data_IF_442336520416
#
_entry.id   IF_442336520416
#
_cell.length_a   1.000
_cell.length_b   1.000
_cell.length_c   1.000
_cell.angle_alpha   90.00
_cell.angle_beta   90.00
_cell.angle_gamma   90.00
#
_symmetry.space_group_name_H-M   'P 1'
#
loop_
_entity.id
_entity.type
_entity.pdbx_description
1 polymer ?
#
# COMPACT_ATOMS: atom_id res chain seq x y z
N UNK A 1 15.34 22.86 -7.24
CA UNK A 1 14.47 21.84 -7.48
C UNK A 1 14.37 20.87 -6.12
N UNK A 2 13.67 21.53 -4.99
CA UNK A 2 13.77 20.45 -4.13
C UNK A 2 12.85 19.46 -3.99
N UNK A 3 13.12 18.35 -3.65
CA UNK A 3 12.72 17.22 -3.56
C UNK A 3 12.28 17.32 -2.15
N UNK A 4 11.53 17.63 -2.22
CA UNK A 4 10.30 17.29 -0.79
C UNK A 4 10.00 15.33 -1.25
N UNK A 5 11.08 14.62 -0.66
CA UNK A 5 10.35 13.35 -0.56
C UNK A 5 9.76 13.77 0.55
N UNK A 6 8.02 13.10 0.57
CA UNK A 6 7.33 12.70 1.57
C UNK A 6 8.16 11.62 2.75
N UNK A 7 8.06 12.37 3.61
CA UNK A 7 8.99 11.30 4.56
C UNK A 7 8.18 10.25 4.72
N UNK A 8 6.99 9.61 4.15
CA UNK A 8 6.43 8.72 4.42
C UNK A 8 6.69 7.48 2.98
N UNK A 9 7.11 7.74 2.53
CA UNK A 9 6.76 6.55 0.74
C UNK A 9 7.47 5.29 1.13
N UNK A 10 8.71 5.02 2.09
CA UNK A 10 8.86 3.94 2.72
C UNK A 10 8.34 4.12 4.12
N UNK A 11 7.00 3.70 4.62
CA UNK A 11 6.67 3.46 5.98
C UNK A 11 8.17 2.48 6.91
N UNK A 12 8.87 2.74 7.76
CA UNK A 12 9.87 2.37 8.96
C UNK A 12 10.13 0.97 9.20
N UNK A 13 8.30 0.41 9.34
CA UNK A 13 8.62 -0.59 9.82
C UNK A 13 8.58 -1.63 8.60
N UNK A 14 8.80 -1.86 7.41
CA UNK A 14 9.44 -2.52 6.80
C UNK A 14 11.26 -3.26 6.61
N UNK A 15 11.76 -2.10 7.70
CA UNK A 15 13.50 -2.39 7.48
C UNK A 15 13.47 -2.24 9.42
N UNK A 16 13.64 -2.99 9.84
CA UNK A 16 13.87 -3.01 11.26
C UNK A 16 15.42 -2.71 11.82
N UNK A 17 16.14 -2.13 10.89
CA UNK A 17 17.75 -1.95 10.91
C UNK A 17 17.36 -0.51 11.19
N UNK A 18 16.35 0.27 10.88
CA UNK A 18 16.42 1.66 10.88
C UNK A 18 15.94 2.70 11.86
N UNK A 19 15.05 1.48 12.70
CA UNK A 19 14.44 2.20 13.60
C UNK A 19 14.65 2.48 15.14
N UNK A 20 15.65 1.70 15.54
CA UNK A 20 16.02 2.12 17.41
C UNK A 20 14.94 2.18 17.99
N UNK A 21 13.97 0.78 17.79
CA UNK A 21 12.86 0.77 18.68
C UNK A 21 11.46 1.92 18.55
N UNK A 22 11.81 2.70 17.34
CA UNK A 22 10.47 3.52 17.35
C UNK A 22 9.39 2.94 16.16
N UNK A 23 8.18 3.22 16.99
CA UNK A 23 7.39 2.59 16.25
C UNK A 23 6.46 4.01 15.58
N UNK A 24 6.43 3.79 13.87
CA UNK A 24 5.67 4.66 13.23
C UNK A 24 4.21 4.26 13.04
N UNK A 25 3.23 5.29 13.59
CA UNK A 25 1.81 5.27 13.21
C UNK A 25 1.33 6.80 12.93
N UNK A 26 0.59 6.41 12.07
CA UNK A 26 -0.39 7.27 11.69
C UNK A 26 -1.88 6.96 12.90
N UNK A 27 -2.62 8.25 13.32
CA UNK A 27 -3.86 8.62 13.97
C UNK A 27 -4.81 8.30 12.95
N UNK A 28 -4.41 9.38 11.65
CA UNK A 28 -5.97 9.92 10.73
C UNK A 28 -5.62 9.23 9.70
N UNK A 29 -6.14 8.77 9.11
CA UNK A 29 -5.99 8.58 7.51
C UNK A 29 -5.46 9.81 7.14
N UNK A 30 -4.42 9.76 6.08
CA UNK A 30 -3.96 10.71 5.70
C UNK A 30 -2.66 12.02 6.38
N UNK A 31 -3.34 11.28 7.63
CA UNK A 31 -2.32 12.37 8.83
C UNK A 31 -0.54 11.95 8.48
N UNK A 32 -0.04 12.83 9.61
CA UNK A 32 1.10 13.25 9.31
C UNK A 32 1.53 11.65 10.43
N UNK A 33 2.63 10.56 9.81
CA UNK A 33 3.29 9.55 11.05
C UNK A 33 3.80 10.66 12.00
N UNK A 34 3.87 10.05 13.31
CA UNK A 34 4.21 10.09 14.15
C UNK A 34 5.01 8.84 15.14
N UNK A 35 6.13 9.11 15.13
CA UNK A 35 7.17 8.27 15.70
C UNK A 35 6.83 8.07 17.10
N UNK A 36 6.00 7.04 17.64
CA UNK A 36 6.45 6.27 18.92
C UNK A 36 7.80 5.30 19.92
N UNK A 37 8.50 6.17 20.22
CA UNK A 37 9.77 5.51 20.89
C UNK A 37 9.09 4.37 22.28
N UNK A 38 9.10 3.11 21.72
CA UNK A 38 8.71 2.44 22.71
C UNK A 38 10.80 2.12 23.40
N UNK A 39 10.29 2.84 24.50
CA UNK A 39 11.79 2.83 25.68
C UNK A 39 11.51 0.91 25.60
N UNK A 40 12.66 0.58 24.70
CA UNK A 40 13.42 -1.51 24.92
C UNK A 40 13.41 -0.92 26.59
N UNK A 41 12.88 -1.28 27.38
CA UNK A 41 13.13 -1.70 28.70
C UNK A 41 14.41 -2.82 28.11
N UNK A 42 15.56 -2.23 27.91
CA UNK A 42 17.01 -3.14 28.45
C UNK A 42 16.76 -4.33 28.93
N UNK A 43 16.75 -5.41 28.21
CA UNK A 43 16.77 -6.69 29.33
C UNK A 43 17.56 -6.11 30.21
N UNK A 44 17.59 -6.48 31.55
CA UNK A 44 19.18 -6.40 32.31
C UNK A 44 19.88 -7.62 31.48
N UNK A 45 21.01 -7.43 31.20
CA UNK A 45 22.11 -8.42 30.61
C UNK A 45 21.56 -9.24 31.41
N UNK A 46 21.24 -10.22 30.74
CA UNK A 46 21.37 -11.63 31.09
C UNK A 46 23.05 -12.23 31.90
N UNK A 47 22.86 -12.35 33.11
CA UNK A 47 24.66 -12.67 33.61
C UNK A 47 25.02 -14.07 32.40
N UNK A 48 26.06 -13.50 31.89
CA UNK A 48 26.31 -14.17 30.94
C UNK A 48 27.25 -14.93 32.29
N UNK A 49 26.49 -16.28 31.56
CA UNK A 49 26.96 -17.47 32.57
C UNK A 49 28.36 -18.09 31.60
N UNK A 50 29.50 -17.68 32.15
CA UNK A 50 30.79 -18.20 31.48
C UNK A 50 30.49 -19.99 31.81
N UNK A 51 30.08 -20.19 30.66
CA UNK A 51 29.77 -21.92 30.43
C UNK A 51 31.13 -22.12 30.01
N UNK A 52 32.08 -22.88 31.50
CA UNK A 52 32.93 -23.50 31.50
C UNK A 52 33.53 -24.42 30.42
N UNK A 53 34.29 -24.13 29.60
CA UNK A 53 34.49 -25.31 28.19
C UNK A 53 35.10 -26.48 28.60
N UNK A 54 34.21 -27.37 28.79
CA UNK A 54 34.61 -28.59 29.32
C UNK A 54 35.06 -29.25 27.71
N UNK A 55 36.19 -29.56 27.28
CA UNK A 55 36.58 -29.71 26.06
C UNK A 55 36.30 -31.65 26.22
N UNK A 56 35.11 -31.77 25.47
CA UNK A 56 35.11 -33.14 24.94
C UNK A 56 36.05 -33.97 23.56
N UNK A 57 36.77 -34.69 23.54
CA UNK A 57 37.36 -34.98 22.60
C UNK A 57 36.63 -35.55 21.36
N UNK A 58 37.18 -34.94 20.34
CA UNK A 58 36.69 -35.50 19.13
C UNK A 58 36.30 -36.76 18.47
N UNK A 59 35.49 -37.37 18.14
CA UNK A 59 35.04 -38.57 18.01
C UNK A 59 35.40 -38.38 16.80
N UNK A 60 35.88 -39.55 15.77
CA UNK A 60 36.35 -39.61 14.91
C UNK A 60 35.49 -40.38 13.47
N UNK A 61 35.12 -39.04 12.79
CA UNK A 61 33.89 -39.30 11.75
C UNK A 61 33.88 -40.84 10.90
N UNK A 62 32.71 -41.08 10.93
CA UNK A 62 32.92 -42.19 9.82
C UNK A 62 32.37 -41.91 8.19
N UNK A 63 32.83 -41.98 6.86
CA UNK A 63 32.49 -41.63 6.05
C UNK A 63 31.00 -41.76 5.50
N UNK A 64 30.33 -40.92 5.20
CA UNK A 64 28.87 -40.66 4.73
C UNK A 64 28.72 -41.01 3.38
N UNK A 65 28.32 -42.77 3.24
CA UNK A 65 28.29 -42.27 1.32
C UNK A 65 27.01 -41.78 0.67
N UNK A 66 28.23 -41.28 -0.13
CA UNK A 66 27.29 -40.48 -1.68
C UNK A 66 26.74 -41.07 -2.15
N UNK A 67 25.10 -40.92 -2.26
CA UNK A 67 24.52 -41.20 -3.12
C UNK A 67 24.24 -40.46 -4.67
N UNK A 68 24.05 -41.75 -5.45
CA UNK A 68 24.23 -41.13 -6.84
C UNK A 68 23.11 -40.34 -7.57
N UNK A 69 23.45 -39.44 -7.68
CA UNK A 69 22.23 -38.52 -8.39
C UNK A 69 22.32 -39.41 -10.38
N UNK A 70 20.66 -39.58 -10.21
CA UNK A 70 20.71 -40.03 -11.67
C UNK A 70 20.74 -38.78 -12.31
N UNK A 71 21.39 -38.51 -13.88
CA UNK A 71 21.35 -37.21 -14.59
C UNK A 71 19.98 -36.96 -15.36
N UNK A 72 19.56 -35.49 -15.42
CA UNK A 72 18.61 -35.31 -15.50
C UNK A 72 18.72 -34.88 -17.09
N UNK A 73 17.74 -35.39 -17.69
CA UNK A 73 17.72 -35.74 -19.55
C UNK A 73 17.70 -34.26 -20.03
N UNK A 74 19.08 -34.09 -21.17
CA UNK A 74 19.42 -32.80 -21.95
C UNK A 74 17.65 -32.71 -22.72
N UNK A 75 17.29 -31.66 -22.74
CA UNK A 75 15.35 -31.24 -22.92
C UNK A 75 16.48 -30.32 -24.06
N UNK A 76 15.93 -30.50 -25.40
CA UNK A 76 17.09 -30.00 -26.60
C UNK A 76 16.31 -28.79 -26.83
N UNK A 77 17.39 -28.34 -27.34
CA UNK A 77 16.42 -26.23 -27.58
C UNK A 77 15.76 -26.30 -29.01
N UNK A 78 14.19 -25.74 -28.64
CA UNK A 78 13.85 -25.24 -29.37
C UNK A 78 14.01 -23.90 -29.72
N UNK A 79 14.23 -24.10 -31.11
CA UNK A 79 14.48 -23.33 -32.04
C UNK A 79 13.66 -21.95 -32.22
N UNK A 80 13.56 -21.14 -31.67
CA UNK A 80 12.61 -20.09 -31.92
C UNK A 80 13.09 -18.85 -33.33
N UNK A 81 12.27 -19.09 -34.14
CA UNK A 81 12.52 -18.54 -35.91
C UNK A 81 12.70 -16.62 -35.42
N UNK A 82 13.65 -15.90 -35.55
CA UNK A 82 13.92 -14.84 -35.98
C UNK A 82 13.12 -14.32 -36.88
N UNK A 83 11.93 -13.32 -36.84
CA UNK A 83 11.68 -12.55 -37.96
C UNK A 83 11.41 -11.04 -37.30
N UNK A 84 12.43 -10.34 -37.90
CA UNK A 84 12.78 -9.12 -37.55
C UNK A 84 11.77 -8.52 -38.65
N UNK A 85 11.17 -7.23 -37.86
CA UNK A 85 9.94 -6.42 -38.42
C UNK A 85 10.10 -4.97 -38.06
N UNK A 86 11.14 -4.45 -38.42
CA UNK A 86 11.26 -2.89 -38.40
C UNK A 86 10.18 -1.96 -39.09
N UNK A 87 9.30 -1.37 -37.86
CA UNK A 87 8.76 -0.32 -38.29
C UNK A 87 9.89 0.93 -38.35
N UNK A 88 10.50 1.56 -39.82
CA UNK A 88 10.81 2.84 -39.73
C UNK A 88 9.51 3.47 -39.87
N UNK A 89 9.54 4.63 -38.67
CA UNK A 89 8.90 5.82 -38.77
C UNK A 89 9.40 6.64 -38.48
N UNK A 90 10.12 7.49 -39.71
CA UNK A 90 10.39 8.69 -39.61
C UNK A 90 8.93 9.77 -39.19
N UNK A 91 9.42 10.65 -37.59
CA UNK A 91 8.46 11.47 -37.14
C UNK A 91 9.49 13.09 -37.44
N UNK A 92 8.48 13.54 -38.09
CA UNK A 92 8.77 15.10 -38.34
C UNK A 92 9.22 15.75 -36.82
N UNK A 93 10.23 16.41 -36.84
CA UNK A 93 10.29 17.16 -35.56
C UNK A 93 8.90 18.39 -35.45
N UNK A 94 7.91 18.44 -34.80
CA UNK A 94 7.35 19.42 -34.16
C UNK A 94 7.81 20.48 -33.74
N UNK A 95 7.94 22.05 -34.46
CA UNK A 95 8.48 23.04 -34.13
C UNK A 95 8.38 23.21 -32.58
N UNK A 96 9.71 23.40 -31.65
CA UNK A 96 9.51 24.12 -30.28
C UNK A 96 9.10 25.87 -30.85
N UNK A 97 7.73 25.48 -29.80
CA UNK A 97 7.15 27.34 -29.78
C UNK A 97 8.24 27.53 -28.21
N UNK A 98 9.05 28.93 -28.70
CA UNK A 98 9.69 30.08 -27.86
C UNK A 98 8.69 30.37 -26.89
N UNK A 99 9.20 29.76 -25.54
CA UNK A 99 7.80 30.47 -24.52
C UNK A 99 8.35 31.98 -23.95
N UNK A 100 7.61 32.71 -24.01
CA UNK A 100 8.01 34.78 -23.91
C UNK A 100 8.29 34.17 -22.29
N UNK A 101 9.03 35.23 -21.74
CA UNK A 101 9.79 35.22 -20.60
C UNK A 101 8.60 35.99 -19.44
N UNK A 102 8.24 35.27 -18.52
CA UNK A 102 7.32 35.59 -17.49
C UNK A 102 7.71 36.79 -16.41
N UNK A 103 6.83 37.87 -16.71
CA UNK A 103 7.52 39.12 -15.72
C UNK A 103 7.76 38.85 -14.00
N UNK A 104 8.83 38.99 -13.82
CA UNK A 104 9.22 39.37 -12.42
C UNK A 104 8.26 39.61 -11.70
N UNK A 105 7.23 38.59 -10.41
CA UNK A 105 6.47 39.13 -9.76
C UNK A 105 7.40 39.73 -8.51
N UNK A 106 7.34 40.69 -8.01
CA UNK A 106 7.30 41.75 -6.84
C UNK A 106 7.33 41.00 -5.49
N UNK A 107 8.13 41.54 -4.48
CA UNK A 107 7.44 40.26 -3.23
C UNK A 107 6.84 41.32 -2.05
N UNK A 108 6.06 40.44 -1.77
CA UNK A 108 4.30 40.88 -1.12
C UNK A 108 5.28 40.76 0.55
N UNK A 109 5.37 41.98 1.14
CA UNK A 109 5.86 42.16 2.05
C UNK A 109 4.81 41.48 3.58
N UNK A 110 5.75 40.21 4.08
CA UNK A 110 5.46 39.65 5.24
C UNK A 110 5.54 40.29 6.58
N UNK A 111 3.78 40.80 6.70
CA UNK A 111 3.39 41.49 8.33
C UNK A 111 3.50 40.02 9.27
N UNK A 112 4.81 40.36 10.05
CA UNK A 112 4.60 39.75 11.40
C UNK A 112 3.45 40.35 12.37
N UNK A 113 2.54 39.60 12.45
CA UNK A 113 1.71 39.58 13.93
C UNK A 113 1.62 39.11 14.44
N UNK A 114 2.21 38.91 15.65
CA UNK A 114 2.34 37.45 16.59
C UNK A 114 1.43 38.04 17.51
N UNK A 115 0.03 37.47 17.49
CA UNK A 115 -1.25 37.26 18.50
C UNK A 115 -1.10 36.02 18.90
N UNK A 116 -0.59 35.97 20.67
CA UNK A 116 -0.63 34.66 21.07
C UNK A 116 -2.14 34.48 21.07
N UNK A 117 -2.63 33.32 20.94
CA UNK A 117 -4.28 33.36 20.99
C UNK A 117 -4.49 32.44 22.60
N UNK A 118 -4.99 33.07 23.01
CA UNK A 118 -5.76 33.16 24.49
C UNK A 118 -6.41 31.95 24.21
N UNK A 119 -6.33 30.89 25.61
CA UNK A 119 -6.41 29.53 25.75
C UNK A 119 -8.09 29.25 25.78
N UNK A 120 -9.05 29.70 24.89
CA UNK A 120 -10.45 29.33 24.42
C UNK A 120 -10.56 27.77 24.38
N UNK A 121 -10.63 26.95 25.18
CA UNK A 121 -11.12 25.54 25.10
C UNK A 121 -12.64 25.44 23.97
N UNK A 122 -11.67 25.61 23.09
CA UNK A 122 -13.16 25.67 21.76
C UNK A 122 -13.19 24.13 21.42
N UNK A 123 -13.83 23.50 22.27
CA UNK A 123 -14.90 22.35 21.77
C UNK A 123 -14.85 22.63 19.89
N UNK A 124 -14.13 22.37 19.39
CA UNK A 124 -14.11 22.39 17.72
C UNK A 124 -14.88 21.48 17.27
N UNK A 125 -16.22 21.39 17.66
CA UNK A 125 -17.42 20.29 16.96
C UNK A 125 -17.03 20.27 15.28
N UNK A 126 -16.07 20.62 15.00
CA UNK A 126 -15.67 21.05 13.16
C UNK A 126 -16.29 19.50 12.84
N UNK A 127 -16.57 19.41 12.07
CA UNK A 127 -16.54 17.99 10.66
C UNK A 127 -15.90 17.28 11.12
N UNK A 128 -16.05 15.80 12.36
CA UNK A 128 -15.48 14.83 11.97
C UNK A 128 -15.10 14.17 10.81
N UNK A 129 -13.80 14.58 10.25
CA UNK A 129 -13.84 14.02 8.94
C UNK A 129 -13.59 12.67 8.76
N UNK A 130 -14.91 12.02 7.88
CA UNK A 130 -15.09 10.70 7.93
C UNK A 130 -14.49 10.16 7.46
N UNK A 131 -13.24 9.36 8.13
CA UNK A 131 -12.29 8.72 8.04
C UNK A 131 -12.20 7.73 6.80
N UNK A 132 -13.21 6.93 6.72
CA UNK A 132 -13.81 6.18 5.45
C UNK A 132 -14.15 6.97 4.14
N UNK A 133 -14.84 7.75 3.93
CA UNK A 133 -14.89 9.16 2.83
C UNK A 133 -13.64 9.64 2.44
N UNK A 134 -12.60 9.72 3.61
CA UNK A 134 -11.02 10.14 3.33
C UNK A 134 -9.99 8.77 2.27
N UNK A 135 -10.76 7.66 2.98
CA UNK A 135 -9.83 6.97 2.69
C UNK A 135 -10.35 6.23 1.09
N UNK A 136 -11.71 6.33 0.84
CA UNK A 136 -12.49 6.03 -0.33
C UNK A 136 -11.73 7.49 -1.51
N UNK A 137 -11.32 8.17 -0.89
CA UNK A 137 -11.08 9.82 -1.78
C UNK A 137 -9.67 8.77 -2.30
N UNK A 138 -8.41 8.61 -1.21
CA UNK A 138 -7.49 8.69 -1.57
C UNK A 138 -7.44 7.26 -2.35
N UNK A 139 -8.38 6.32 -2.55
CA UNK A 139 -8.44 5.41 -3.75
C UNK A 139 -8.32 6.03 -4.95
N UNK A 140 -9.41 6.87 -5.06
CA UNK A 140 -9.73 7.34 -6.06
C UNK A 140 -8.56 8.18 -6.97
N UNK A 141 -7.74 9.27 -5.58
CA UNK A 141 -6.81 9.89 -6.20
C UNK A 141 -5.77 9.07 -6.64
N UNK A 142 -5.50 7.89 -5.65
CA UNK A 142 -4.30 6.49 -6.36
C UNK A 142 -4.95 5.90 -7.60
N UNK A 143 -5.98 5.89 -7.71
CA UNK A 143 -6.24 5.09 -9.38
C UNK A 143 -6.07 6.31 -10.26
N UNK A 144 -6.46 7.35 -10.00
CA UNK A 144 -6.06 8.07 -11.25
C UNK A 144 -4.65 8.55 -11.10
N UNK A 145 -3.71 8.71 -10.22
CA UNK A 145 -2.55 9.05 -10.72
C UNK A 145 -1.18 7.72 -11.45
N UNK A 146 -2.41 6.63 -10.65
CA UNK A 146 -2.00 5.02 -12.15
C UNK A 146 -2.46 5.23 -13.26
N UNK A 147 -3.20 5.86 -13.49
CA UNK A 147 -3.64 6.12 -15.02
C UNK A 147 -4.92 5.03 -15.00
N UNK A 148 -5.82 4.56 -13.94
CA UNK A 148 -6.85 4.10 -13.87
C UNK A 148 -8.22 4.55 -13.70
N UNK A 149 -8.71 5.63 -14.96
CA UNK A 149 -9.86 6.48 -14.68
C UNK A 149 -10.89 5.99 -14.49
N UNK A 150 -11.31 5.39 -15.33
CA UNK A 150 -12.32 4.39 -14.64
C UNK A 150 -12.21 3.60 -13.73
N UNK A 151 -11.26 3.29 -13.49
CA UNK A 151 -11.04 2.30 -11.65
C UNK A 151 -11.63 4.01 -10.57
N UNK A 152 -11.16 4.85 -11.09
CA UNK A 152 -11.14 5.86 -10.12
C UNK A 152 -12.91 6.27 -10.30
N UNK A 153 -13.45 6.30 -11.08
CA UNK A 153 -14.86 6.95 -11.60
C UNK A 153 -15.68 5.69 -10.70
N UNK A 154 -15.60 4.48 -10.50
CA UNK A 154 -16.13 3.50 -9.95
C UNK A 154 -16.54 3.18 -8.59
N UNK A 155 -15.17 3.23 -8.21
CA UNK A 155 -14.37 2.78 -6.72
C UNK A 155 -15.23 3.40 -5.76
N UNK A 156 -15.77 4.24 -5.24
CA UNK A 156 -16.56 5.26 -4.73
C UNK A 156 -18.05 4.32 -4.93
N UNK A 157 -18.93 4.43 -5.72
CA UNK A 157 -20.17 3.59 -6.33
C UNK A 157 -20.09 1.98 -6.05
N UNK A 158 -19.15 1.86 -5.94
CA UNK A 158 -18.54 -0.01 -5.58
C UNK A 158 -18.47 0.04 -3.97
N UNK A 159 -17.92 0.75 -3.64
CA UNK A 159 -17.23 0.62 -2.00
C UNK A 159 -18.97 0.96 -1.49
N UNK A 160 -19.41 2.20 -1.76
CA UNK A 160 -20.73 2.80 -1.00
C UNK A 160 -22.11 1.88 -1.14
N UNK A 161 -22.35 1.61 -2.73
CA UNK A 161 -23.37 0.66 -2.56
C UNK A 161 -23.38 -0.78 -2.71
N UNK A 162 -22.07 -1.32 -3.12
CA UNK A 162 -21.68 -2.81 -3.34
C UNK A 162 -22.25 -3.32 -4.77
N UNK A 163 -22.26 -2.11 -5.38
CA UNK A 163 -22.83 -2.55 -7.23
C UNK A 163 -22.57 -1.40 -7.70
N UNK A 164 -22.18 -2.01 -8.94
CA UNK A 164 -21.56 -1.28 -10.48
C UNK A 164 -22.10 -1.62 -11.80
N UNK A 165 -22.13 -0.81 -12.74
CA UNK A 165 -22.74 -1.44 -14.11
C UNK A 165 -21.38 -2.20 -14.77
N UNK A 166 -21.52 -3.05 -15.08
CA UNK A 166 -20.33 -3.82 -15.45
C UNK A 166 -19.75 -2.84 -17.24
N UNK A 167 -20.82 -1.74 -17.72
CA UNK A 167 -20.51 -1.11 -18.83
C UNK A 167 -19.45 -0.05 -18.21
N UNK A 168 -19.13 0.39 -16.78
CA UNK A 168 -18.42 1.16 -16.54
C UNK A 168 -16.65 0.51 -16.22
N UNK A 169 -16.74 -0.83 -16.45
CA UNK A 169 -15.35 -1.53 -16.10
C UNK A 169 -14.91 -1.69 -17.41
N UNK A 170 -13.49 -2.31 -17.49
CA UNK A 170 -12.82 -2.99 -18.30
C UNK A 170 -13.37 -4.44 -18.23
N UNK A 171 -13.12 -5.37 -19.32
CA UNK A 171 -13.59 -6.68 -19.30
C UNK A 171 -12.23 -7.61 -18.75
N UNK A 172 -11.08 -7.23 -18.69
CA UNK A 172 -10.24 -7.48 -17.51
C UNK A 172 -10.65 -7.16 -16.31
N UNK A 173 -11.24 -5.93 -15.43
CA UNK A 173 -11.32 -5.88 -14.33
C UNK A 173 -12.58 -6.59 -13.61
N UNK A 174 -13.57 -6.80 -14.36
CA UNK A 174 -14.83 -7.86 -14.31
C UNK A 174 -14.26 -9.19 -13.88
N UNK A 175 -13.51 -9.93 -15.16
CA UNK A 175 -12.67 -10.63 -15.47
C UNK A 175 -11.97 -11.38 -13.66
N UNK A 176 -11.14 -10.10 -13.22
CA UNK A 176 -10.31 -10.57 -11.94
C UNK A 176 -10.76 -10.55 -10.87
N UNK A 177 -11.87 -9.18 -10.52
CA UNK A 177 -12.83 -9.07 -9.64
C UNK A 177 -13.89 -10.67 -9.45
N UNK A 178 -14.41 -11.32 -10.50
CA UNK A 178 -15.45 -12.48 -10.35
C UNK A 178 -14.36 -13.98 -9.94
N UNK A 179 -12.97 -13.93 -10.31
CA UNK A 179 -11.99 -15.13 -10.40
C UNK A 179 -11.97 -15.05 -9.29
N UNK A 180 -11.49 -13.63 -8.52
CA UNK A 180 -10.59 -13.42 -6.85
C UNK A 180 -12.11 -13.99 -5.68
N UNK A 181 -13.71 -14.73 -6.51
CA UNK A 181 -14.47 -14.66 -5.68
C UNK A 181 -15.19 -13.00 -4.91
N UNK A 182 -14.36 -12.04 -5.11
CA UNK A 182 -14.76 -10.50 -4.80
C UNK A 182 -16.25 -10.15 -5.38
N UNK A 183 -16.65 -10.20 -6.14
CA UNK A 183 -18.05 -10.28 -6.95
C UNK A 183 -18.18 -11.23 -7.96
N UNK A 184 -19.66 -11.14 -8.25
CA UNK A 184 -20.63 -11.78 -8.90
C UNK A 184 -21.08 -11.23 -10.17
N UNK A 185 -20.92 -11.37 -11.20
CA UNK A 185 -21.63 -10.28 -12.71
C UNK A 185 -23.05 -10.82 -13.18
N UNK A 186 -23.80 -10.66 -12.69
CA UNK A 186 -25.24 -10.93 -13.71
C UNK A 186 -26.08 -9.64 -14.33
N UNK A 187 -26.32 -9.80 -15.43
CA UNK A 187 -27.25 -8.99 -15.82
C UNK A 187 -26.83 -7.66 -16.13
N UNK A 188 -25.54 -7.47 -16.67
CA UNK A 188 -24.72 -6.49 -16.83
C UNK A 188 -24.57 -5.38 -15.50
N UNK A 189 -24.57 -5.88 -14.36
CA UNK A 189 -24.40 -5.57 -13.35
C UNK A 189 -23.39 -6.17 -12.32
N UNK A 190 -22.29 -5.89 -11.72
CA UNK A 190 -21.50 -6.44 -11.13
C UNK A 190 -21.61 -5.72 -9.67
N UNK A 191 -21.98 -7.10 -8.50
CA UNK A 191 -22.59 -6.83 -7.24
C UNK A 191 -21.10 -7.85 -6.17
N UNK A 192 -20.69 -7.04 -5.29
CA UNK A 192 -19.54 -7.87 -4.29
C UNK A 192 -20.21 -8.63 -3.44
N UNK A 193 -19.35 -10.01 -3.43
CA UNK A 193 -19.39 -11.03 -2.45
C UNK A 193 -19.83 -10.73 -1.27
N UNK A 194 -20.41 -11.50 -0.70
CA UNK A 194 -21.27 -11.57 1.06
C UNK A 194 -19.82 -11.12 2.04
N UNK A 195 -18.77 -11.89 1.22
CA UNK A 195 -17.68 -12.37 2.19
C UNK A 195 -16.78 -10.47 2.14
N UNK A 196 -16.46 -9.97 0.52
CA UNK A 196 -16.38 -8.85 0.50
C UNK A 196 -16.79 -7.69 1.27
N UNK A 197 -18.16 -7.59 0.43
CA UNK A 197 -19.05 -6.65 1.56
C UNK A 197 -18.76 -6.63 3.10
N UNK A 198 -18.61 -7.66 3.76
CA UNK A 198 -18.72 -7.87 5.53
C UNK A 198 -17.00 -7.53 5.53
N UNK A 199 -15.98 -7.75 4.79
CA UNK A 199 -15.12 -7.33 5.43
C UNK A 199 -15.00 -5.62 4.96
N UNK A 200 -15.13 -4.81 4.22
CA UNK A 200 -15.76 -3.37 3.91
C UNK A 200 -16.49 -2.65 5.26
N UNK A 201 -17.58 -3.35 5.57
CA UNK A 201 -18.61 -2.72 6.67
C UNK A 201 -17.74 -2.92 7.68
N UNK A 202 -16.96 -4.21 8.19
CA UNK A 202 -15.76 -4.41 9.63
C UNK A 202 -14.79 -3.12 8.96
N UNK A 203 -14.23 -2.56 8.32
CA UNK A 203 -13.16 -1.95 7.82
C UNK A 203 -14.20 -0.17 7.74
N UNK A 204 -15.11 -0.08 7.69
CA UNK A 204 -15.71 1.55 7.66
C UNK A 204 -15.60 1.38 9.01
N UNK A 205 -16.40 -0.03 10.36
CA UNK A 205 -16.97 0.41 11.54
C UNK A 205 -15.61 1.02 12.21
N UNK A 206 -14.16 0.09 12.10
CA UNK A 206 -13.03 0.38 12.87
C UNK A 206 -12.56 2.01 12.43
N UNK A 207 -12.61 2.67 10.78
CA UNK A 207 -12.27 3.83 10.87
C UNK A 207 -12.58 4.99 11.04
N UNK A 208 -14.34 4.32 11.44
CA UNK A 208 -15.02 5.67 12.10
C UNK A 208 -15.09 5.01 13.81
N UNK A 209 -14.04 4.17 14.27
CA UNK A 209 -14.29 4.18 15.63
C UNK A 209 -15.60 3.54 16.68
N UNK A 210 -16.17 3.24 15.54
CA UNK A 210 -17.46 2.47 16.03
C UNK A 210 -17.18 1.01 16.45
N UNK A 211 -15.86 0.40 15.97
CA UNK A 211 -15.24 -0.67 16.44
C UNK A 211 -14.33 -0.93 16.48
N UNK A 212 -13.78 -1.94 17.94
CA UNK A 212 -11.98 -2.09 17.78
C UNK A 212 -11.88 -3.38 17.44
N UNK A 213 -12.70 -4.18 16.71
CA UNK A 213 -12.40 -5.55 16.05
C UNK A 213 -11.77 -5.53 14.92
N UNK A 214 -10.47 -5.63 15.38
CA UNK A 214 -9.90 -5.96 13.87
C UNK A 214 -9.67 -7.88 13.09
N UNK A 215 -10.30 -8.32 14.03
CA UNK A 215 -10.38 -9.99 13.25
C UNK A 215 -11.77 -10.19 12.20
N UNK A 216 -12.67 -9.09 12.29
CA UNK A 216 -13.66 -9.08 11.33
C UNK A 216 -13.31 -8.28 9.88
N UNK A 217 -11.58 -7.57 10.04
CA UNK A 217 -11.25 -7.22 8.84
C UNK A 217 -10.92 -8.12 8.31
N UNK A 218 -10.18 -9.51 8.46
CA UNK A 218 -9.35 -10.63 8.08
C UNK A 218 -7.97 -10.56 8.13
N UNK A 219 -7.53 -11.12 7.50
CA UNK A 219 -5.98 -11.40 7.75
C UNK A 219 -4.94 -10.56 6.89
N UNK A 220 -5.48 -9.61 6.14
CA UNK A 220 -4.52 -8.57 5.66
C UNK A 220 -4.70 -7.11 5.92
N UNK A 221 -3.57 -6.43 6.47
CA UNK A 221 -3.48 -5.15 6.60
C UNK A 221 -4.25 -4.43 5.20
N UNK A 222 -4.88 -2.87 6.34
CA UNK A 222 -5.41 -2.33 5.10
C UNK A 222 -5.34 -1.73 3.84
N UNK A 223 -4.12 -1.48 3.92
CA UNK A 223 -3.37 -1.01 3.00
C UNK A 223 -3.34 -2.28 1.93
N UNK A 224 -3.22 -3.41 2.33
CA UNK A 224 -2.57 -4.59 1.47
C UNK A 224 -3.98 -4.59 0.42
N UNK A 225 -5.40 -4.96 1.37
CA UNK A 225 -6.46 -4.86 0.58
C UNK A 225 -7.35 -3.90 0.03
N UNK A 226 -6.89 -2.74 0.34
CA UNK A 226 -7.18 -1.69 -0.34
C UNK A 226 -6.55 -1.83 -2.02
N UNK A 227 -4.95 -2.08 -2.09
CA UNK A 227 -4.28 -2.20 -3.39
C UNK A 227 -4.96 -3.04 -3.99
N UNK A 228 -5.18 -4.69 -3.15
CA UNK A 228 -5.33 -5.57 -4.00
C UNK A 228 -6.98 -5.10 -4.31
N UNK A 229 -7.92 -4.26 -4.07
CA UNK A 229 -9.02 -3.98 -4.09
C UNK A 229 -8.99 -3.11 -5.88
N UNK A 230 -7.91 -2.05 -5.76
CA UNK A 230 -7.47 -1.49 -6.40
C UNK A 230 -7.31 -1.81 -8.02
N UNK A 231 -6.42 -2.79 -8.01
CA UNK A 231 -5.68 -3.43 -9.09
C UNK A 231 -6.29 -4.50 -9.39
N UNK A 232 -7.21 -5.05 -8.99
CA UNK A 232 -8.50 -5.93 -9.48
C UNK A 232 -9.65 -5.08 -10.19
N UNK A 233 -9.52 -3.89 -9.66
CA UNK A 233 -10.73 -2.96 -10.55
C UNK A 233 -10.02 -1.87 -11.33
N UNK A 234 -8.54 -1.78 -11.58
CA UNK A 234 -8.13 -1.45 -12.48
C UNK A 234 -7.88 -2.68 -13.63
N UNK A 235 -7.88 -4.11 -13.36
CA UNK A 235 -7.60 -5.10 -13.90
C UNK A 235 -6.24 -5.03 -14.28
N UNK A 236 -5.36 -4.61 -13.63
CA UNK A 236 -4.11 -4.70 -13.48
C UNK A 236 -3.71 -5.72 -12.08
N UNK A 237 -4.01 -6.77 -11.50
CA UNK A 237 -3.60 -7.33 -10.09
C UNK A 237 -2.14 -7.67 -10.10
N UNK A 238 -1.17 -7.72 -11.32
CA UNK A 238 0.04 -7.71 -10.98
C UNK A 238 0.40 -6.39 -10.10
N UNK A 239 -0.17 -4.73 -10.18
CA UNK A 239 -0.08 -4.22 -9.76
C UNK A 239 0.35 -3.43 -8.08
N UNK A 240 -0.59 -4.66 -7.95
CA UNK A 240 -1.13 -4.39 -6.21
C UNK A 240 0.26 -3.49 -5.47
N UNK A 241 1.61 -4.69 -5.05
CA UNK A 241 3.02 -3.62 -4.86
C UNK A 241 2.79 -2.48 -5.23
N UNK A 242 2.88 -2.17 -5.97
CA UNK A 242 3.04 -0.45 -6.27
C UNK A 242 2.00 0.18 -6.05
N UNK A 243 0.67 0.00 -5.67
CA UNK A 243 -0.21 0.52 -5.58
C UNK A 243 -0.27 0.39 -3.97
N UNK A 244 -0.02 -0.15 -3.17
CA UNK A 244 0.30 -0.61 -1.87
C UNK A 244 1.07 0.68 -1.35
N UNK A 245 2.24 1.11 -2.28
CA UNK A 245 3.32 2.13 -1.71
C UNK A 245 2.70 3.17 -2.16
N UNK A 246 1.91 3.14 -2.89
CA UNK A 246 1.28 4.78 -3.60
C UNK A 246 0.14 5.32 -2.54
N UNK A 247 -0.58 4.41 -2.15
CA UNK A 247 -1.71 3.89 -0.92
C UNK A 247 -0.79 4.67 0.51
N UNK A 248 0.25 4.16 0.70
CA UNK A 248 1.14 4.39 1.90
C UNK A 248 1.42 5.82 1.95
N UNK A 249 1.66 6.28 0.66
CA UNK A 249 2.56 7.47 0.58
C UNK A 249 1.22 8.87 0.52
N UNK A 250 -0.03 8.27 0.90
CA UNK A 250 -1.34 9.16 0.90
C UNK A 250 -1.59 9.44 1.96
N UNK A 251 -0.81 7.97 3.21
CA UNK A 251 -1.14 7.58 4.58
C UNK A 251 -2.19 7.30 4.78
N UNK A 252 -2.93 6.04 3.77
CA UNK A 252 -3.10 4.81 4.40
C UNK A 252 -2.21 3.79 4.72
N UNK A 253 -2.53 4.12 6.00
CA UNK A 253 -1.25 2.61 6.62
C UNK A 253 -1.72 1.62 6.95
N UNK A 254 -0.53 0.64 7.34
CA UNK A 254 -0.91 -0.68 7.24
C UNK A 254 -1.59 -0.74 8.92
N UNK A 255 -2.85 -0.04 8.79
CA UNK A 255 -3.81 -1.11 9.94
C UNK A 255 -3.88 -2.44 9.90
N UNK A 256 -3.23 -3.37 11.09
CA UNK A 256 -4.12 -4.94 10.61
C UNK A 256 -2.62 -5.21 11.31
N UNK A 257 -3.52 -6.27 12.74
CA UNK A 257 -2.70 -7.10 13.38
C UNK A 257 -1.75 -7.06 13.92
N UNK A 258 -1.89 -6.35 15.06
CA UNK A 258 -1.36 -6.19 16.64
C UNK A 258 -1.60 -8.08 17.29
N UNK A 259 -2.22 -8.75 16.97
CA UNK A 259 -2.77 -9.75 17.34
C UNK A 259 -1.60 -10.72 17.49
N UNK A 260 -0.63 -11.25 16.60
CA UNK A 260 0.68 -11.83 16.98
C UNK A 260 1.60 -11.84 17.75
N UNK A 261 1.77 -10.75 19.02
CA UNK A 261 2.83 -10.89 19.84
C UNK A 261 2.61 -10.86 21.11
N UNK A 262 1.45 -11.56 21.75
CA UNK A 262 1.50 -12.26 23.23
C UNK A 262 1.16 -13.76 23.23
#
# INVERSE_FOLDING_TARGET
MFFFRRPCAEFPNDNPALHEGAVWICRDVRGPARAIVRAVMADAPEPIAVAEVVAEPLAEAAPVAVAEVEPIAEVAPIAVAEAIAEPSAEVEPIGVAEAEPIAEVEPIAVAEAVAEPDGGDATDGGDATDAFATLVQALGDVALASGATRAAAVIGELIDHGHVSVSLLSEAATRTLVARGWASAASGTLTLSSATQSTLAAWRSVLRGESADFEACGDSTLDAWCAELLAAVSGTPERAGELRRALRAQGVAAFGLIAQAA
#
